data_IF_042091184465
#
_entry.id   IF_042091184465
#
_cell.length_a   1.000
_cell.length_b   1.000
_cell.length_c   1.000
_cell.angle_alpha   90.00
_cell.angle_beta   90.00
_cell.angle_gamma   90.00
#
_symmetry.space_group_name_H-M   'P 1'
#
loop_
_entity.id
_entity.type
_entity.pdbx_description
1 polymer ?
#
# COMPACT_ATOMS: atom_id res chain seq x y z
N UNK A 1 -11.43 11.18 5.26
CA UNK A 1 -11.14 9.80 5.06
C UNK A 1 -9.81 9.23 4.66
N UNK A 2 -9.17 8.59 5.66
CA UNK A 2 -7.76 7.91 5.01
C UNK A 2 -7.84 7.43 6.42
N UNK A 3 -6.30 6.97 6.27
CA UNK A 3 -5.23 6.20 7.17
C UNK A 3 -5.17 7.59 8.53
N UNK A 4 -5.22 7.26 9.80
CA UNK A 4 -5.30 7.77 10.84
C UNK A 4 -4.49 7.46 12.02
N UNK A 5 -4.37 6.39 12.44
CA UNK A 5 -3.50 5.36 13.29
C UNK A 5 -2.25 4.23 12.58
N UNK A 6 -2.02 3.71 12.95
CA UNK A 6 -1.29 2.70 12.60
C UNK A 6 -1.04 1.12 13.86
N UNK A 7 -0.76 -0.19 13.05
CA UNK A 7 -0.99 -1.33 13.99
C UNK A 7 0.17 -2.23 13.45
N UNK A 8 0.45 -3.36 13.91
CA UNK A 8 1.46 -4.14 13.59
C UNK A 8 0.61 -5.75 13.84
N UNK A 9 0.61 -6.89 13.12
CA UNK A 9 0.19 -7.65 12.88
C UNK A 9 1.58 -8.73 12.25
N UNK A 10 1.65 -9.93 12.59
CA UNK A 10 1.70 -10.66 11.90
C UNK A 10 1.56 -12.23 11.31
N UNK A 11 1.36 -12.40 10.52
CA UNK A 11 1.25 -13.36 8.93
C UNK A 11 1.45 -14.26 10.29
N UNK A 12 0.20 -15.71 10.10
CA UNK A 12 -0.08 -17.02 10.89
C UNK A 12 0.60 -17.82 9.51
N UNK A 13 0.51 -17.58 8.40
CA UNK A 13 0.76 -18.68 7.08
C UNK A 13 2.71 -17.95 6.53
N UNK A 14 2.80 -18.62 5.27
CA UNK A 14 4.00 -18.18 4.91
C UNK A 14 3.98 -16.74 4.42
N UNK A 15 3.16 -16.01 4.29
CA UNK A 15 3.07 -14.60 3.69
C UNK A 15 4.39 -13.93 3.92
N UNK A 16 4.38 -12.82 2.69
CA UNK A 16 5.67 -11.67 2.98
C UNK A 16 5.59 -11.32 4.04
N UNK A 17 6.55 -10.21 4.21
CA UNK A 17 6.06 -8.95 4.58
C UNK A 17 5.24 -7.96 3.57
N UNK A 18 4.00 -7.12 4.30
CA UNK A 18 3.57 -5.89 3.49
C UNK A 18 2.91 -5.11 4.41
N UNK A 19 3.11 -4.01 3.94
CA UNK A 19 1.82 -2.90 4.32
C UNK A 19 0.43 -2.87 3.58
N UNK A 20 -0.25 -3.24 4.73
CA UNK A 20 -2.10 -2.78 3.97
C UNK A 20 -3.04 -1.86 5.41
N UNK A 21 -3.84 -1.18 4.74
CA UNK A 21 -4.98 -0.88 5.73
C UNK A 21 -5.87 -2.03 6.97
N UNK A 22 -6.09 -1.71 7.98
CA UNK A 22 -7.12 -2.36 8.57
C UNK A 22 -8.87 -2.27 7.98
N UNK A 23 -9.52 -3.42 7.36
CA UNK A 23 -10.78 -3.01 6.73
C UNK A 23 -11.87 -2.83 7.65
N UNK A 24 -12.24 -1.81 9.02
CA UNK A 24 -12.71 -1.98 10.09
C UNK A 24 -14.41 -2.42 9.61
N UNK A 25 -14.93 -3.34 9.85
CA UNK A 25 -16.40 -3.65 9.43
C UNK A 25 -16.94 -2.88 10.81
N UNK A 26 -17.94 -1.80 10.37
CA UNK A 26 -18.55 -1.08 11.36
C UNK A 26 -19.98 -1.97 11.52
N UNK A 27 -20.20 -2.39 12.75
CA UNK A 27 -21.56 -2.92 12.38
C UNK A 27 -23.10 -1.76 12.27
N UNK A 28 -24.14 -2.55 12.48
CA UNK A 28 -25.37 -2.02 11.52
C UNK A 28 -25.61 -0.33 12.00
N UNK A 29 -25.14 0.21 12.35
CA UNK A 29 -25.75 1.53 12.46
C UNK A 29 -24.97 2.36 13.58
N UNK A 30 -23.74 1.99 13.63
CA UNK A 30 -22.33 2.62 14.10
C UNK A 30 -21.73 3.76 12.89
N UNK A 31 -20.81 4.55 13.49
CA UNK A 31 -19.83 5.35 12.60
C UNK A 31 -19.26 4.32 12.28
N UNK A 32 -19.11 4.61 11.04
CA UNK A 32 -17.75 4.00 10.29
C UNK A 32 -16.18 4.35 10.96
N UNK A 33 -15.57 3.59 11.60
CA UNK A 33 -14.45 3.28 12.16
C UNK A 33 -12.88 3.98 11.11
N UNK A 34 -12.72 4.79 11.60
CA UNK A 34 -11.29 5.12 11.27
C UNK A 34 -10.15 4.10 10.09
N UNK A 35 -9.51 4.00 9.51
CA UNK A 35 -8.35 3.61 8.94
C UNK A 35 -6.76 3.35 9.38
N UNK A 36 -6.55 2.21 10.27
CA UNK A 36 -4.70 2.14 10.68
C UNK A 36 -3.92 1.10 9.29
N UNK A 37 -3.15 1.83 9.22
CA UNK A 37 -2.11 1.21 8.21
C UNK A 37 -1.07 0.55 9.20
N UNK A 38 -1.98 -1.01 8.95
CA UNK A 38 -1.55 -2.21 9.38
C UNK A 38 0.06 -2.46 8.54
N UNK A 39 1.09 -2.76 9.13
CA UNK A 39 2.54 -3.47 9.33
C UNK A 39 2.07 -4.95 9.49
N UNK A 40 2.22 -5.72 8.31
CA UNK A 40 2.08 -7.34 8.39
C UNK A 40 3.77 -7.78 8.35
N UNK A 41 4.18 -7.92 9.66
CA UNK A 41 5.14 -9.13 9.49
C UNK A 41 5.24 -10.61 9.23
N UNK A 42 6.05 -11.20 8.15
CA UNK A 42 5.59 -12.62 7.83
C UNK A 42 6.42 -13.47 9.58
N UNK A 43 5.54 -14.46 9.55
CA UNK A 43 6.19 -15.88 10.97
C UNK A 43 7.32 -15.75 10.72
N UNK A 44 8.34 -16.13 9.50
CA UNK A 44 9.47 -16.61 9.22
C UNK A 44 10.58 -15.43 9.80
N UNK A 45 10.28 -14.00 9.95
CA UNK A 45 11.11 -12.97 10.05
C UNK A 45 10.94 -12.49 11.32
N UNK A 46 9.45 -12.63 11.95
CA UNK A 46 9.42 -12.49 13.32
C UNK A 46 10.50 -13.59 14.22
N UNK A 47 9.80 -14.98 13.77
CA UNK A 47 10.71 -16.22 14.68
C UNK A 47 12.31 -16.06 14.75
N UNK A 48 12.76 -15.31 13.28
CA UNK A 48 14.36 -14.91 13.10
C UNK A 48 14.90 -13.68 13.81
N UNK A 49 14.17 -13.25 14.55
CA UNK A 49 14.18 -11.70 14.71
C UNK A 49 14.91 -10.88 13.67
N UNK A 50 14.20 -10.81 12.39
CA UNK A 50 14.46 -9.76 11.25
C UNK A 50 13.41 -8.69 11.19
N UNK A 51 14.52 -7.36 10.89
CA UNK A 51 14.06 -6.27 10.87
C UNK A 51 13.56 -5.71 9.47
N UNK A 52 12.10 -6.57 9.15
CA UNK A 52 11.32 -6.35 7.73
C UNK A 52 11.24 -4.95 6.81
N UNK A 53 11.10 -4.30 7.58
CA UNK A 53 11.09 -2.87 7.56
C UNK A 53 12.11 -1.76 8.06
N UNK A 54 13.43 -2.13 7.49
CA UNK A 54 14.72 -1.25 7.67
C UNK A 54 14.09 -0.27 6.97
N UNK A 55 14.47 1.21 7.40
CA UNK A 55 14.40 2.34 6.63
C UNK A 55 13.33 2.39 5.88
N UNK A 56 11.82 2.35 6.57
CA UNK A 56 10.33 2.61 6.52
C UNK A 56 10.39 3.70 6.76
N UNK A 57 11.39 4.54 7.56
CA UNK A 57 11.25 6.24 7.82
C UNK A 57 10.90 7.17 6.86
N UNK A 58 12.27 6.97 5.42
CA UNK A 58 12.28 7.20 4.68
C UNK A 58 11.01 7.13 3.51
N UNK A 59 10.26 6.27 3.41
CA UNK A 59 8.81 6.06 3.08
C UNK A 59 7.86 5.90 3.58
N UNK A 60 7.71 6.17 5.20
CA UNK A 60 6.33 6.15 4.89
C UNK A 60 5.20 7.39 5.33
N UNK A 61 5.74 8.32 4.77
CA UNK A 61 4.67 9.39 3.85
C UNK A 61 4.15 8.75 2.77
N UNK A 62 4.83 8.01 1.66
CA UNK A 62 4.44 7.63 0.69
C UNK A 62 4.21 6.48 0.97
N UNK A 63 3.94 5.64 1.97
CA UNK A 63 3.00 4.24 2.27
C UNK A 63 1.57 4.83 2.77
N UNK A 64 1.71 5.99 3.70
CA UNK A 64 0.40 6.58 4.23
C UNK A 64 -0.65 7.04 2.93
N UNK A 65 0.69 7.51 2.55
CA UNK A 65 -0.54 8.19 0.65
C UNK A 65 -0.82 7.16 0.03
N UNK A 66 -0.24 6.30 -0.03
CA UNK A 66 -1.01 4.99 -0.56
C UNK A 66 -1.87 4.48 -0.63
N UNK A 67 -1.62 3.95 1.16
CA UNK A 67 -3.05 3.41 1.34
C UNK A 67 -4.16 3.60 1.59
N UNK A 68 -4.02 5.21 2.00
CA UNK A 68 -5.15 6.27 1.85
C UNK A 68 -5.57 6.58 0.66
N UNK A 69 -4.81 6.18 -0.63
CA UNK A 69 -5.94 6.10 -2.03
C UNK A 69 -6.39 5.19 -1.92
N UNK A 70 -6.19 3.99 -1.44
CA UNK A 70 -6.89 2.88 -1.34
C UNK A 70 -8.09 2.99 -1.07
N UNK A 71 -8.27 3.53 0.49
CA UNK A 71 -8.83 3.83 1.37
C UNK A 71 -10.31 4.78 0.69
N UNK A 72 -9.61 5.79 -0.19
CA UNK A 72 -10.69 7.02 -0.71
C UNK A 72 -11.23 6.14 -2.00
N UNK A 73 -10.48 5.17 -2.74
CA UNK A 73 -11.29 4.92 -3.64
C UNK A 73 -12.35 3.92 -3.71
N UNK A 74 -11.91 3.11 -2.10
CA UNK A 74 -12.80 1.90 -1.34
C UNK A 74 -14.03 2.78 -0.99
N UNK A 75 -14.38 3.48 -0.63
CA UNK A 75 -15.23 4.51 -0.18
C UNK A 75 -16.35 5.12 -1.66
N UNK A 76 -15.13 5.31 -2.40
CA UNK A 76 -16.42 6.16 -3.91
C UNK A 76 -16.44 5.03 -4.59
N UNK A 77 -15.62 4.09 -5.12
CA UNK A 77 -16.10 3.19 -6.23
C UNK A 77 -16.29 1.65 -5.85
N UNK A 78 -16.17 1.62 -4.87
CA UNK A 78 -16.07 -0.16 -4.11
C UNK A 78 -14.45 -0.97 -4.21
N UNK A 79 -14.93 -1.72 -3.71
CA UNK A 79 -13.75 -2.70 -3.05
C UNK A 79 -12.94 -3.31 -4.60
N UNK A 80 -13.68 -3.73 -5.71
CA UNK A 80 -13.15 -3.86 -6.79
C UNK A 80 -12.18 -2.99 -7.72
N UNK A 81 -13.02 -1.68 -7.16
CA UNK A 81 -11.74 -0.60 -8.11
C UNK A 81 -10.76 -0.38 -7.29
N UNK A 82 -11.25 -0.14 -5.60
CA UNK A 82 -9.42 0.00 -4.57
C UNK A 82 -8.65 -0.96 -5.08
N UNK A 83 -9.11 -2.29 -5.38
CA UNK A 83 -8.15 -3.63 -5.52
C UNK A 83 -7.16 -3.37 -6.94
N UNK A 84 -7.66 -2.72 -7.74
CA UNK A 84 -7.19 -2.46 -9.11
C UNK A 84 -6.10 -1.92 -8.88
N UNK A 85 -5.90 -0.69 -8.11
CA UNK A 85 -4.82 -0.12 -8.01
C UNK A 85 -3.57 -0.26 -8.03
N UNK A 86 -3.31 -1.44 -7.20
CA UNK A 86 -2.20 -2.14 -6.99
C UNK A 86 -1.54 -3.19 -8.22
N UNK A 87 -2.37 -3.27 -9.33
CA UNK A 87 -2.20 -4.11 -10.49
C UNK A 87 -1.68 -3.03 -11.92
N UNK A 88 -2.08 -1.88 -11.64
CA UNK A 88 -1.93 -0.73 -12.40
C UNK A 88 -0.41 -0.36 -13.12
N UNK A 89 -0.47 -1.28 -14.12
CA UNK A 89 1.35 -1.31 -15.12
C UNK A 89 0.68 -0.04 -15.52
N UNK A 90 1.50 1.17 -15.62
CA UNK A 90 2.18 2.07 -16.70
C UNK A 90 3.10 1.20 -17.55
N UNK A 91 3.10 1.23 -18.73
CA UNK A 91 4.06 0.66 -20.34
C UNK A 91 4.34 1.92 -20.72
N UNK A 92 5.41 2.51 -20.71
CA UNK A 92 5.76 3.48 -21.21
C UNK A 92 6.96 3.50 -22.21
N UNK A 93 7.34 3.83 -23.50
CA UNK A 93 8.43 3.35 -24.77
C UNK A 93 9.63 4.95 -24.28
N UNK A 94 10.58 4.33 -23.84
CA UNK A 94 11.75 5.41 -24.05
C UNK A 94 12.30 5.62 -26.05
N UNK A 95 12.63 6.36 -26.45
CA UNK A 95 12.98 6.34 -27.95
C UNK A 95 12.53 5.23 -28.80
N UNK A 96 13.68 4.33 -29.49
CA UNK A 96 13.55 3.69 -29.93
C UNK A 96 13.14 2.27 -29.70
N UNK A 97 12.07 2.18 -29.23
CA UNK A 97 11.12 0.70 -28.87
C UNK A 97 11.76 -0.38 -28.23
N UNK A 98 12.04 0.28 -26.95
CA UNK A 98 11.89 -0.67 -25.70
C UNK A 98 10.43 -0.44 -24.38
N UNK A 99 9.21 -1.25 -24.47
CA UNK A 99 8.24 -0.96 -23.56
C UNK A 99 9.06 -1.07 -22.38
N UNK A 100 9.12 -0.45 -21.55
CA UNK A 100 9.51 -0.48 -19.56
C UNK A 100 8.02 -0.39 -18.65
N UNK A 101 7.90 -1.61 -18.19
CA UNK A 101 6.64 -1.79 -17.37
C UNK A 101 6.97 -1.26 -15.86
N UNK A 102 5.88 -0.03 -15.31
CA UNK A 102 6.31 0.41 -14.16
C UNK A 102 5.12 -0.08 -13.22
N UNK A 103 5.24 -0.84 -12.36
CA UNK A 103 4.38 -1.11 -11.73
C UNK A 103 3.82 0.14 -10.60
N UNK A 104 2.36 0.53 -10.92
CA UNK A 104 2.46 1.87 -9.46
C UNK A 104 2.39 1.56 -7.87
N UNK A 105 3.22 0.21 -7.45
CA UNK A 105 3.12 -0.27 -5.83
C UNK A 105 4.80 0.19 -6.09
N UNK A 106 5.50 0.51 -6.83
CA UNK A 106 6.59 1.34 -6.37
C UNK A 106 7.08 2.58 -5.81
N UNK A 107 6.86 2.50 -4.61
CA UNK A 107 7.01 3.53 -3.50
C UNK A 107 8.41 4.23 -3.92
N UNK A 108 9.46 3.01 -4.62
CA UNK A 108 11.18 4.01 -4.26
C UNK A 108 11.14 5.01 -5.48
N UNK A 109 10.45 4.89 -6.53
CA UNK A 109 10.56 5.42 -7.93
C UNK A 109 9.01 6.81 -7.71
N UNK A 110 8.10 6.69 -6.99
CA UNK A 110 7.66 8.13 -6.70
C UNK A 110 8.19 9.28 -6.37
N UNK A 111 7.72 10.48 -7.44
CA UNK A 111 8.41 11.61 -7.65
C UNK A 111 8.02 12.17 -6.53
N UNK A 112 6.40 11.94 -5.96
CA UNK A 112 5.76 12.61 -4.76
C UNK A 112 5.49 11.68 -3.62
N UNK A 113 4.78 12.04 -2.77
CA UNK A 113 4.60 11.91 -1.56
C UNK A 113 3.06 10.68 -1.43
N UNK A 114 2.66 10.67 -3.45
CA UNK A 114 1.51 9.47 -3.27
C UNK A 114 1.82 8.28 -3.01
N UNK A 115 3.16 8.35 -3.35
CA UNK A 115 3.04 6.38 -3.75
C UNK A 115 3.16 6.11 -5.27
N UNK A 116 2.52 6.47 -5.59
CA UNK A 116 2.22 6.43 -7.03
C UNK A 116 3.24 7.13 -8.33
N UNK A 117 4.06 5.99 -9.12
CA UNK A 117 4.90 6.31 -9.96
C UNK A 117 4.00 6.98 -11.21
N UNK A 118 3.83 8.48 -11.47
CA UNK A 118 3.25 9.23 -12.27
C UNK A 118 3.53 9.46 -13.30
N UNK A 119 5.15 9.64 -13.54
CA UNK A 119 6.12 10.16 -14.40
C UNK A 119 6.65 9.10 -15.56
N UNK A 120 6.89 9.56 -16.65
CA UNK A 120 7.83 9.16 -17.56
C UNK A 120 9.16 9.65 -17.43
N UNK A 121 10.44 8.94 -17.40
CA UNK A 121 11.77 9.73 -17.10
C UNK A 121 11.90 10.37 -18.43
#
# INVERSE_FOLDING_TARGET
MGINDFCFACSFDDSQEYCTYDNPVAPFGEEQQDYSLMFVFSKISQINGFTSFENIEDLIERVISHETIHVVILKLEGRDASDTLDDLEIVYTFGAGRPHIIRMNFLGYANDNTGLVTATL
#
